data_IF_411728407666
#
_entry.id   IF_411728407666
#
_cell.length_a   1.000
_cell.length_b   1.000
_cell.length_c   1.000
_cell.angle_alpha   90.00
_cell.angle_beta   90.00
_cell.angle_gamma   90.00
#
_symmetry.space_group_name_H-M   'P 1'
#
loop_
_entity.id
_entity.type
_entity.pdbx_description
1 polymer ?
#
# COMPACT_ATOMS: atom_id res chain seq x y z
N UNK A 1 47.29 5.12 -8.96
CA UNK A 1 45.42 4.39 -9.53
C UNK A 1 45.54 3.32 -8.48
N UNK A 2 44.86 3.56 -7.58
CA UNK A 2 44.03 2.45 -6.39
C UNK A 2 43.28 2.34 -6.58
N UNK A 3 42.20 1.02 -6.51
CA UNK A 3 41.24 0.54 -5.61
C UNK A 3 40.23 0.62 -6.70
N UNK A 4 39.68 -0.23 -6.73
CA UNK A 4 37.79 -0.60 -7.30
C UNK A 4 37.62 -1.96 -7.02
N UNK A 5 36.91 -2.07 -5.91
CA UNK A 5 35.68 -2.91 -5.12
C UNK A 5 35.41 -4.03 -5.53
N UNK A 6 36.01 -4.90 -4.69
CA UNK A 6 34.97 -6.60 -5.19
C UNK A 6 33.74 -6.24 -4.73
N UNK A 7 32.89 -6.38 -5.44
CA UNK A 7 31.17 -5.77 -5.69
C UNK A 7 30.87 -7.42 -4.71
N UNK A 8 30.43 -7.54 -4.46
CA UNK A 8 30.00 -8.87 -3.78
C UNK A 8 28.20 -9.44 -4.59
N UNK A 9 28.89 -10.15 -5.67
CA UNK A 9 27.59 -10.57 -6.23
C UNK A 9 26.66 -11.45 -5.82
N UNK A 10 26.11 -11.51 -4.52
CA UNK A 10 24.62 -12.70 -4.33
C UNK A 10 24.41 -12.96 -5.59
N UNK A 11 24.91 -14.00 -6.48
CA UNK A 11 23.54 -15.11 -6.92
C UNK A 11 22.61 -15.63 -6.40
N UNK A 12 21.62 -15.40 -6.56
CA UNK A 12 20.41 -15.96 -5.96
C UNK A 12 20.15 -16.84 -6.97
N UNK A 13 20.26 -17.92 -6.61
CA UNK A 13 19.53 -19.30 -7.81
C UNK A 13 17.75 -19.01 -8.16
N UNK A 14 17.87 -18.73 -9.66
CA UNK A 14 16.63 -18.57 -10.39
C UNK A 14 15.82 -19.28 -9.94
N UNK A 15 15.76 -20.44 -9.47
CA UNK A 15 14.79 -21.50 -8.69
C UNK A 15 14.38 -21.00 -7.19
N UNK A 16 14.98 -20.16 -6.54
CA UNK A 16 14.33 -19.74 -5.28
C UNK A 16 13.32 -18.38 -5.46
N UNK A 17 13.53 -17.25 -6.32
CA UNK A 17 12.78 -16.67 -7.11
C UNK A 17 11.73 -16.75 -7.62
N UNK A 18 11.61 -18.36 -7.92
CA UNK A 18 10.21 -18.46 -9.00
C UNK A 18 9.18 -18.99 -7.80
N UNK A 19 9.68 -18.81 -6.68
CA UNK A 19 8.84 -19.10 -5.27
C UNK A 19 7.97 -17.95 -5.01
N UNK A 20 8.17 -16.67 -5.53
CA UNK A 20 8.06 -15.20 -4.70
C UNK A 20 7.11 -15.00 -6.12
N UNK A 21 6.12 -13.83 -6.03
CA UNK A 21 5.34 -13.15 -7.11
C UNK A 21 6.20 -11.83 -7.01
N UNK A 22 6.29 -11.33 -8.23
CA UNK A 22 7.26 -9.74 -8.46
C UNK A 22 7.27 -8.55 -6.95
N UNK A 23 6.08 -8.79 -6.34
CA UNK A 23 5.74 -8.13 -5.22
C UNK A 23 6.48 -8.55 -4.19
N UNK A 24 6.61 -9.81 -4.14
CA UNK A 24 7.42 -10.40 -2.52
C UNK A 24 8.50 -10.61 -2.63
N UNK A 25 9.10 -10.59 -3.99
CA UNK A 25 10.64 -10.40 -4.36
C UNK A 25 10.64 -8.56 -3.96
N UNK A 26 9.90 -7.81 -4.29
CA UNK A 26 10.14 -6.66 -4.52
C UNK A 26 10.15 -6.39 -3.16
N UNK A 27 9.37 -6.61 -1.95
CA UNK A 27 9.15 -6.55 -0.25
C UNK A 27 10.92 -7.27 0.03
N UNK A 28 11.37 -8.50 -0.57
CA UNK A 28 12.24 -9.23 -0.18
C UNK A 28 13.29 -8.49 -0.69
N UNK A 29 13.65 -7.91 -1.66
CA UNK A 29 14.97 -7.25 -2.42
C UNK A 29 15.05 -5.96 -1.59
N UNK A 30 13.92 -5.16 -0.71
CA UNK A 30 13.55 -4.07 -0.34
C UNK A 30 14.05 -3.88 0.88
N UNK A 31 13.84 -5.19 1.24
CA UNK A 31 13.30 -5.18 3.05
C UNK A 31 12.18 -4.09 3.09
N UNK A 32 11.83 -4.77 4.64
CA UNK A 32 10.57 -4.16 5.13
C UNK A 32 11.09 -2.86 5.83
N UNK A 33 10.88 -1.76 5.28
CA UNK A 33 10.92 -0.12 6.09
C UNK A 33 9.75 -0.55 6.72
N UNK A 34 10.09 0.28 8.41
CA UNK A 34 8.80 0.77 8.75
C UNK A 34 8.24 1.99 8.52
N UNK A 35 6.80 2.16 7.87
CA UNK A 35 6.60 2.85 7.05
C UNK A 35 5.59 4.04 8.66
N UNK A 36 6.09 5.27 8.20
CA UNK A 36 5.84 6.20 9.34
C UNK A 36 4.03 6.28 8.61
N UNK A 37 3.41 6.00 9.94
CA UNK A 37 1.52 6.48 9.62
C UNK A 37 1.14 7.60 9.94
N UNK A 38 2.08 8.18 10.87
CA UNK A 38 1.59 9.98 11.35
C UNK A 38 1.69 10.30 9.85
N UNK A 39 3.12 10.60 9.48
CA UNK A 39 3.24 11.04 8.21
C UNK A 39 2.43 10.82 7.02
N UNK A 40 2.15 9.25 6.88
CA UNK A 40 1.09 9.01 6.32
C UNK A 40 -0.36 9.99 6.42
N UNK A 41 -1.27 9.54 7.72
CA UNK A 41 -2.14 10.06 8.26
C UNK A 41 -2.01 12.17 8.01
N UNK A 42 -1.19 12.05 7.55
CA UNK A 42 -0.97 13.60 7.54
C UNK A 42 -0.83 14.07 6.19
N UNK A 43 -0.54 13.07 5.31
CA UNK A 43 -0.10 13.71 3.92
C UNK A 43 -1.47 12.93 3.03
N UNK A 44 -2.18 12.52 3.78
CA UNK A 44 -3.74 12.03 3.17
C UNK A 44 -4.79 13.18 2.91
N UNK A 45 -5.18 12.90 1.40
CA UNK A 45 -6.70 13.51 0.85
C UNK A 45 -7.72 13.36 1.38
N UNK A 46 -8.89 13.70 1.60
CA UNK A 46 -10.08 12.51 1.60
C UNK A 46 -11.25 13.29 0.79
N UNK A 47 -11.93 12.47 0.14
CA UNK A 47 -12.94 12.98 -0.97
C UNK A 47 -14.01 12.73 -0.48
N UNK A 48 -15.47 13.15 0.00
CA UNK A 48 -16.54 12.97 0.05
C UNK A 48 -16.92 12.25 1.55
N UNK A 49 -15.56 12.46 1.93
CA UNK A 49 -15.14 12.36 3.42
C UNK A 49 -14.24 13.15 3.69
N UNK A 50 -14.14 13.22 5.09
CA UNK A 50 -13.29 13.86 6.02
C UNK A 50 -12.31 13.34 7.08
N UNK A 51 -10.90 13.66 7.88
CA UNK A 51 -10.64 13.10 8.60
C UNK A 51 -11.17 12.55 9.26
N UNK A 52 -12.48 13.33 10.11
CA UNK A 52 -13.05 13.24 11.40
C UNK A 52 -14.11 12.31 11.04
N UNK A 53 -14.63 11.25 9.79
CA UNK A 53 -15.68 10.53 9.18
C UNK A 53 -15.13 9.08 9.92
N UNK A 54 -16.05 8.69 10.82
CA UNK A 54 -15.71 7.57 11.12
C UNK A 54 -14.93 6.46 10.50
N UNK A 55 -15.69 6.13 8.74
CA UNK A 55 -14.86 5.52 8.00
C UNK A 55 -13.11 5.80 7.91
N UNK A 56 -12.71 6.64 7.88
CA UNK A 56 -11.77 7.90 7.70
C UNK A 56 -10.63 7.01 9.62
N UNK A 57 -11.53 7.45 10.59
CA UNK A 57 -10.75 6.71 11.58
C UNK A 57 -10.98 5.79 11.97
N UNK A 58 -11.81 4.65 11.19
CA UNK A 58 -11.32 3.05 11.24
C UNK A 58 -9.87 2.70 10.54
N UNK A 59 -10.65 3.59 8.89
CA UNK A 59 -9.14 3.64 8.31
C UNK A 59 -7.90 3.56 8.96
N UNK A 60 -7.62 4.52 9.56
CA UNK A 60 -6.77 4.92 10.20
C UNK A 60 -6.40 3.40 11.47
N UNK A 61 -7.27 3.49 12.65
CA UNK A 61 -7.55 2.35 13.61
C UNK A 61 -6.56 0.85 12.71
N UNK A 62 -7.11 0.78 11.89
CA UNK A 62 -7.00 -0.65 10.74
C UNK A 62 -5.30 -0.80 10.38
N UNK A 63 -4.94 0.87 9.73
CA UNK A 63 -3.63 0.72 9.64
C UNK A 63 -2.82 0.92 10.64
N UNK A 64 -3.06 0.88 12.07
CA UNK A 64 -2.07 0.76 12.99
C UNK A 64 -2.18 -0.67 13.97
N UNK A 65 -3.42 -1.29 13.34
CA UNK A 65 -3.78 -2.35 14.05
C UNK A 65 -2.44 -3.63 12.99
N UNK A 66 -2.36 -3.99 11.52
CA UNK A 66 -1.63 -4.40 11.18
C UNK A 66 -0.49 -4.72 10.75
N UNK A 67 0.09 -5.72 10.60
CA UNK A 67 1.70 -5.73 10.17
C UNK A 67 2.11 -4.62 9.63
N UNK A 68 3.57 -4.78 9.95
CA UNK A 68 4.60 -3.73 8.74
C UNK A 68 4.43 -4.55 7.24
N UNK A 69 4.40 -6.01 7.11
CA UNK A 69 3.98 -6.79 6.17
C UNK A 69 2.55 -6.14 4.93
N UNK A 70 1.52 -6.39 6.52
CA UNK A 70 0.59 -5.71 5.51
C UNK A 70 0.18 -4.34 5.02
N UNK A 71 1.29 -3.26 5.82
CA UNK A 71 1.29 -1.76 5.79
C UNK A 71 1.48 -1.76 4.42
N UNK A 72 2.58 -2.38 3.80
CA UNK A 72 3.61 -2.59 3.02
C UNK A 72 2.65 -2.92 1.69
N UNK A 73 2.23 -3.93 1.63
CA UNK A 73 0.89 -4.67 0.66
C UNK A 73 -0.24 -3.53 0.68
N UNK A 74 -1.31 -3.40 1.34
CA UNK A 74 -1.73 -1.85 1.34
C UNK A 74 -1.43 -0.63 0.98
N UNK A 75 -0.20 -0.33 1.41
CA UNK A 75 0.74 0.80 0.22
C UNK A 75 0.50 0.69 -1.17
N UNK A 76 0.88 -0.33 -1.27
CA UNK A 76 1.10 -1.48 -2.57
C UNK A 76 0.25 -1.49 -3.58
N UNK A 77 -1.24 -1.79 -2.70
CA UNK A 77 -2.62 -1.72 -3.21
C UNK A 77 -3.32 -0.75 -3.82
N UNK A 78 -2.15 0.47 -2.90
CA UNK A 78 -3.28 1.61 -3.61
C UNK A 78 -2.08 2.57 -4.72
N UNK A 79 -1.12 2.50 -4.33
CA UNK A 79 -0.02 2.83 -5.23
C UNK A 79 0.55 2.45 -6.24
N UNK A 80 0.59 1.03 -6.01
CA UNK A 80 1.55 0.39 -7.19
C UNK A 80 2.85 0.10 -6.81
N UNK A 81 3.28 0.85 -5.63
CA UNK A 81 4.75 0.19 -4.76
C UNK A 81 4.69 -0.28 -3.56
N UNK A 82 5.16 -0.26 -2.83
CA UNK A 82 5.77 -0.74 -1.19
C UNK A 82 6.36 0.26 -0.66
N UNK A 83 7.22 1.31 -1.39
CA UNK A 83 8.05 2.40 -1.06
C UNK A 83 7.17 3.70 -0.87
N UNK A 84 7.75 4.17 0.61
CA UNK A 84 7.83 5.59 0.64
C UNK A 84 8.81 6.42 -0.16
N UNK A 85 8.70 7.54 -0.59
CA UNK A 85 9.86 7.93 -0.69
C UNK A 85 10.95 8.89 0.02
N UNK A 86 11.44 9.16 -0.32
CA UNK A 86 13.06 9.80 0.85
C UNK A 86 12.48 10.53 1.66
N UNK A 87 11.48 11.85 0.79
CA UNK A 87 11.09 12.91 1.08
C UNK A 87 9.67 12.83 2.03
N UNK A 88 9.07 11.60 2.59
CA UNK A 88 8.18 10.91 2.86
C UNK A 88 6.88 11.11 1.95
N UNK A 89 5.51 10.68 2.15
CA UNK A 89 4.30 10.53 1.91
C UNK A 89 3.79 12.30 1.01
N UNK A 90 4.23 13.03 1.50
CA UNK A 90 4.07 14.31 0.92
C UNK A 90 4.97 14.73 -0.79
N UNK A 91 5.66 13.80 -0.51
CA UNK A 91 6.02 13.86 -2.78
C UNK A 91 5.65 11.85 -2.98
N UNK A 92 4.93 11.55 -2.82
CA UNK A 92 4.39 10.51 -3.70
C UNK A 92 4.10 11.13 -4.78
N UNK A 93 4.29 10.06 -5.78
CA UNK A 93 3.91 10.36 -7.14
C UNK A 93 2.96 9.89 -7.89
N UNK A 94 2.15 9.49 -8.14
CA UNK A 94 0.94 9.17 -9.39
C UNK A 94 1.62 9.10 -11.08
N UNK A 95 0.52 8.77 -11.76
CA UNK A 95 1.39 8.67 -13.59
C UNK A 95 1.16 9.79 -14.18
N UNK A 96 0.95 11.45 -13.62
CA UNK A 96 1.02 12.78 -13.54
C UNK A 96 1.87 13.23 -13.13
N UNK A 97 2.65 12.96 -12.35
CA UNK A 97 3.78 13.76 -11.33
C UNK A 97 3.00 13.73 -9.95
N UNK A 98 3.86 14.83 -8.86
CA UNK A 98 3.04 14.64 -7.63
C UNK A 98 1.57 14.56 -7.17
N UNK A 99 1.08 13.38 -6.37
CA UNK A 99 0.02 12.76 -6.09
C UNK A 99 -0.22 12.35 -4.82
N UNK A 100 -0.67 12.83 -4.03
CA UNK A 100 -0.94 12.51 -2.80
C UNK A 100 -1.62 11.57 -2.42
N UNK A 101 -1.46 10.49 -1.40
CA UNK A 101 -2.88 9.52 -0.99
C UNK A 101 -3.92 10.18 -0.74
N UNK A 102 -5.31 9.36 -1.54
CA UNK A 102 -6.42 9.61 -1.20
C UNK A 102 -7.22 9.27 -0.86
N UNK A 103 -8.53 8.97 0.07
CA UNK A 103 -9.08 8.23 0.25
C UNK A 103 -10.46 9.02 -0.14
N UNK A 104 -11.34 8.09 -0.98
CA UNK A 104 -12.64 8.85 -1.33
C UNK A 104 -13.63 8.13 -1.00
N UNK A 105 -15.18 8.49 -0.62
CA UNK A 105 -15.96 7.81 -0.01
C UNK A 105 -16.27 7.26 -1.43
N UNK A 106 -17.04 6.16 -1.60
CA UNK A 106 -17.07 5.53 -3.17
C UNK A 106 -17.75 4.42 -2.97
N UNK A 107 -19.08 3.45 -3.64
CA UNK A 107 -19.73 2.36 -3.72
C UNK A 107 -21.20 2.50 -2.36
N UNK A 108 -21.19 1.21 -2.17
CA UNK A 108 -22.17 0.32 -1.49
C UNK A 108 -21.69 -0.28 -0.74
N UNK A 109 -22.11 -0.48 0.88
CA UNK A 109 -21.70 -1.15 2.04
C UNK A 109 -21.10 -3.13 1.63
N UNK A 110 -21.65 -3.06 1.07
CA UNK A 110 -21.57 -4.32 0.57
C UNK A 110 -20.42 -5.12 -0.67
N UNK A 111 -19.58 -3.91 -0.75
CA UNK A 111 -18.48 -4.22 -1.84
C UNK A 111 -16.94 -4.37 -1.60
N UNK A 112 -16.27 -4.90 -2.27
CA UNK A 112 -14.67 -4.17 -1.59
C UNK A 112 -14.23 -3.22 -2.29
N UNK A 113 -13.08 -2.77 -1.26
CA UNK A 113 -12.54 -1.51 -1.52
C UNK A 113 -12.01 -1.39 -3.03
N UNK A 114 -11.90 -0.45 -3.67
CA UNK A 114 -10.57 -0.49 -5.22
C UNK A 114 -10.01 0.65 -5.01
N UNK A 115 -8.15 0.02 -5.47
CA UNK A 115 -7.47 1.04 -5.78
C UNK A 115 -7.42 1.73 -7.14
N UNK A 116 -7.26 2.99 -7.41
CA UNK A 116 -6.56 3.61 -8.58
C UNK A 116 -5.33 3.94 -8.31
N UNK A 117 -3.86 3.03 -8.67
CA UNK A 117 -3.03 3.47 -8.25
C UNK A 117 -2.11 4.35 -8.83
N UNK A 118 -2.54 4.66 -10.27
CA UNK A 118 -1.91 5.79 -11.20
C UNK A 118 -2.56 7.69 -10.64
N UNK A 119 -3.65 7.16 -9.50
CA UNK A 119 -3.99 8.34 -9.06
C UNK A 119 -3.30 8.41 -6.88
N UNK A 120 -2.75 7.49 -6.53
CA UNK A 120 -3.07 7.27 -5.28
C UNK A 120 -4.23 7.13 -4.67
N UNK A 121 -5.05 6.70 -5.20
CA UNK A 121 -6.75 5.92 -4.44
C UNK A 121 -6.88 5.10 -3.98
N UNK A 122 -7.77 5.33 -3.29
CA UNK A 122 -8.30 4.30 -2.32
C UNK A 122 -10.00 4.97 -2.29
N UNK A 123 -10.56 3.99 -3.22
CA UNK A 123 -11.82 4.31 -2.94
C UNK A 123 -12.38 3.41 -1.89
N UNK A 124 -13.20 3.63 -0.37
CA UNK A 124 -13.56 3.44 0.27
C UNK A 124 -14.74 2.91 0.67
N UNK A 125 -15.84 2.25 0.57
CA UNK A 125 -17.26 1.86 0.86
C UNK A 125 -17.75 2.26 2.37
N UNK A 126 -18.95 2.65 2.32
CA UNK A 126 -19.31 3.44 3.65
C UNK A 126 -19.84 2.13 4.23
N UNK A 127 -18.80 1.15 4.44
CA UNK A 127 -18.99 0.05 6.19
C UNK A 127 -20.12 0.58 6.88
N UNK A 128 -20.84 -0.42 7.42
CA UNK A 128 -22.27 -0.36 8.71
C UNK A 128 -20.92 -0.67 9.92
N UNK A 129 -20.03 -1.38 10.03
CA UNK A 129 -18.98 -1.90 11.31
C UNK A 129 -17.29 -1.79 10.89
N UNK A 130 -16.93 -1.67 12.18
CA UNK A 130 -15.17 -1.48 11.85
C UNK A 130 -15.23 -3.21 11.17
N UNK A 131 -15.47 -4.19 11.63
CA UNK A 131 -15.30 -5.38 11.48
C UNK A 131 -15.23 -5.73 10.45
N UNK A 132 -16.23 -5.08 9.83
CA UNK A 132 -16.49 -5.38 8.15
C UNK A 132 -15.23 -4.77 7.12
N UNK A 133 -15.12 -3.66 7.88
CA UNK A 133 -13.71 -2.55 6.95
C UNK A 133 -12.72 -3.25 7.36
N UNK A 134 -12.47 -3.75 8.35
CA UNK A 134 -10.84 -4.77 8.58
C UNK A 134 -11.33 -6.30 7.84
N UNK A 135 -12.39 -6.83 7.80
CA UNK A 135 -12.13 -7.95 7.10
C UNK A 135 -11.73 -7.55 5.63
N UNK A 136 -12.84 -7.09 4.71
CA UNK A 136 -12.76 -6.57 3.51
C UNK A 136 -11.37 -5.89 3.39
N UNK A 137 -10.57 -4.84 3.61
CA UNK A 137 -9.69 -4.46 3.30
C UNK A 137 -8.45 -5.68 3.64
N UNK A 138 -8.13 -6.55 5.29
CA UNK A 138 -7.62 -7.29 4.65
C UNK A 138 -7.42 -8.32 3.40
N UNK A 139 -8.82 -8.56 2.94
CA UNK A 139 -9.30 -9.26 1.62
C UNK A 139 -8.79 -8.66 0.28
N UNK A 140 -8.87 -7.67 0.16
CA UNK A 140 -7.86 -6.74 -1.01
C UNK A 140 -6.53 -6.99 -0.60
N UNK A 141 -6.25 -6.77 0.16
CA UNK A 141 -4.60 -6.46 -0.11
C UNK A 141 -3.99 -8.15 -0.51
N UNK A 142 -4.74 -9.23 0.40
CA UNK A 142 -4.38 -10.67 0.28
C UNK A 142 -4.61 -11.19 -1.15
N UNK A 143 -5.87 -10.78 -1.56
CA UNK A 143 -6.52 -11.69 -2.55
C UNK A 143 -6.11 -11.19 -3.63
N UNK A 144 -5.67 -10.05 -3.69
CA UNK A 144 -5.45 -8.75 -5.21
C UNK A 144 -3.80 -9.83 -5.60
N UNK A 145 -3.79 -11.05 -5.22
CA UNK A 145 -2.70 -12.14 -5.52
C UNK A 145 -3.07 -13.01 -6.08
N UNK A 146 -4.40 -13.07 -6.78
CA UNK A 146 -5.21 -14.38 -7.29
C UNK A 146 -5.63 -13.61 -8.74
N UNK A 147 -5.89 -12.52 -9.11
CA UNK A 147 -6.17 -12.33 -10.09
C UNK A 147 -5.73 -11.77 -11.51
N UNK A 148 -4.19 -12.15 -11.22
CA UNK A 148 -3.80 -11.74 -12.42
C UNK A 148 -3.31 -13.01 -13.55
N UNK A 149 -3.68 -14.34 -13.10
CA UNK A 149 -3.55 -15.21 -14.00
C UNK A 149 -4.69 -15.33 -14.86
N UNK A 150 -5.56 -14.79 -15.67
CA UNK A 150 -6.01 -15.24 -16.89
C UNK A 150 -5.74 -14.55 -18.47
#
# INVERSE_FOLDING_TARGET
>A
MSSGNAGAHMVVPQQWIQIFDERELELLLCGISKIDILDWERNTIYKNYTETTKHVQWFWQFVREITDEQRARLLQFVTGTCRVPIGGFSELLGSNGPQKFCIEKYGKDNILPRSHTCFNRLDLPPYKKYEILKEKLLFAIEECEGFGQE
#
